data_IF_141111072474
#
_entry.id   IF_141111072474
#
_cell.length_a   1.000
_cell.length_b   1.000
_cell.length_c   1.000
_cell.angle_alpha   90.00
_cell.angle_beta   90.00
_cell.angle_gamma   90.00
#
_symmetry.space_group_name_H-M   'P 1'
#
loop_
_entity.id
_entity.type
_entity.pdbx_description
1 polymer ?
#
# COMPACT_ATOMS: atom_id res chain seq x y z
N UNK A 1 -5.20 8.33 3.44
CA UNK A 1 -4.67 7.05 4.18
C UNK A 1 -4.11 8.01 5.08
N UNK A 2 -4.31 7.73 6.43
CA UNK A 2 -4.08 8.90 7.79
C UNK A 2 -2.08 8.87 7.71
N UNK A 3 -2.08 9.88 7.95
CA UNK A 3 -0.22 10.33 7.94
C UNK A 3 0.64 9.19 8.79
N UNK A 4 0.30 8.77 10.27
CA UNK A 4 0.87 7.60 11.01
C UNK A 4 1.31 6.41 9.98
N UNK A 5 0.02 5.95 9.14
CA UNK A 5 0.11 4.64 8.23
C UNK A 5 0.99 5.04 6.89
N UNK A 6 1.21 6.05 6.60
CA UNK A 6 2.05 6.55 5.77
C UNK A 6 3.42 6.41 5.83
N UNK A 7 3.42 7.22 6.91
CA UNK A 7 5.03 7.86 7.37
C UNK A 7 5.63 6.00 7.62
N UNK A 8 4.89 5.51 8.65
CA UNK A 8 5.12 3.90 9.53
C UNK A 8 5.75 3.13 7.78
N UNK A 9 4.58 2.83 6.76
CA UNK A 9 5.43 2.41 5.63
C UNK A 9 6.42 3.56 4.74
N UNK A 10 6.25 4.04 4.72
CA UNK A 10 7.15 5.39 4.21
C UNK A 10 9.05 4.73 4.67
N UNK A 11 9.37 4.90 5.70
CA UNK A 11 10.38 4.66 6.73
C UNK A 11 10.63 3.11 6.56
N UNK A 12 9.98 2.43 6.51
CA UNK A 12 9.75 0.59 5.94
C UNK A 12 10.80 0.37 4.75
N UNK A 13 10.36 0.76 3.87
CA UNK A 13 10.04 0.48 2.25
C UNK A 13 11.39 1.56 1.68
N UNK A 14 11.26 2.60 2.07
CA UNK A 14 11.86 3.91 0.90
C UNK A 14 13.33 3.71 2.17
N UNK A 15 13.54 4.18 3.82
CA UNK A 15 14.35 4.35 4.50
C UNK A 15 14.74 2.90 4.59
N UNK A 16 14.35 1.96 4.87
CA UNK A 16 14.99 0.89 5.01
C UNK A 16 15.30 0.55 6.53
N UNK A 17 14.25 1.32 7.35
CA UNK A 17 14.49 1.34 9.06
C UNK A 17 14.17 -0.24 9.29
N UNK A 18 14.49 -0.56 10.62
CA UNK A 18 14.37 -1.31 11.65
C UNK A 18 12.71 -1.26 12.20
N UNK A 19 12.03 -2.18 12.46
CA UNK A 19 10.58 -1.66 13.25
C UNK A 19 10.85 -1.14 14.71
N UNK A 20 11.78 -1.26 15.19
CA UNK A 20 12.46 -0.54 16.50
C UNK A 20 12.76 0.79 16.28
N UNK A 21 13.86 1.09 15.46
CA UNK A 21 13.88 2.41 14.45
C UNK A 21 12.83 3.28 14.09
N UNK A 22 11.90 2.65 13.76
CA UNK A 22 10.41 3.16 13.60
C UNK A 22 9.64 3.42 14.75
N UNK A 23 9.28 3.02 15.38
CA UNK A 23 9.11 3.15 16.94
C UNK A 23 9.40 4.28 17.47
N UNK A 24 10.90 4.14 17.59
CA UNK A 24 11.46 5.17 18.29
C UNK A 24 11.59 6.53 17.63
N UNK A 25 11.53 6.71 16.54
CA UNK A 25 11.06 8.04 15.69
C UNK A 25 9.88 8.48 15.88
N UNK A 26 8.63 7.15 15.89
CA UNK A 26 6.81 7.45 15.56
C UNK A 26 6.64 7.50 17.07
N UNK A 27 7.90 7.60 18.31
CA UNK A 27 6.99 7.35 19.81
C UNK A 27 6.31 6.64 20.20
N UNK A 28 6.02 5.07 19.52
CA UNK A 28 5.27 4.45 19.71
C UNK A 28 5.85 2.46 19.98
N UNK A 29 4.72 1.81 19.99
CA UNK A 29 5.28 0.62 20.57
C UNK A 29 5.55 0.03 19.24
N UNK A 30 6.77 -1.08 19.35
CA UNK A 30 6.78 -1.99 18.37
C UNK A 30 5.66 -2.32 17.38
N UNK A 31 4.30 -3.26 18.61
CA UNK A 31 3.51 -3.53 17.89
C UNK A 31 2.49 -2.72 17.45
N UNK A 32 2.91 -1.31 17.52
CA UNK A 32 1.44 -0.58 16.91
C UNK A 32 2.22 -0.06 15.51
N UNK A 33 3.57 0.01 15.38
CA UNK A 33 4.23 0.24 14.10
C UNK A 33 4.20 -1.30 13.26
N UNK A 34 4.11 -2.54 13.83
CA UNK A 34 3.81 -3.56 12.89
C UNK A 34 2.15 -3.43 12.40
N UNK A 35 1.15 -3.02 13.02
CA UNK A 35 -0.06 -2.77 12.87
C UNK A 35 -0.01 -1.80 11.90
N UNK A 36 0.59 -0.50 11.98
CA UNK A 36 0.60 0.55 10.88
C UNK A 36 0.76 -0.10 9.68
N UNK A 37 2.00 -0.57 9.49
CA UNK A 37 2.50 -0.80 8.07
C UNK A 37 1.30 -1.58 8.37
N UNK A 38 0.73 -2.87 8.24
CA UNK A 38 0.00 -3.77 7.79
C UNK A 38 -1.57 -2.60 7.59
N UNK A 39 -1.91 -2.74 8.23
CA UNK A 39 -3.11 -1.39 7.62
C UNK A 39 -2.69 -0.94 6.32
N UNK A 40 -1.58 -0.14 6.72
CA UNK A 40 -1.15 0.62 5.24
C UNK A 40 -0.71 -0.36 4.24
N UNK A 41 -0.51 -0.97 4.17
CA UNK A 41 0.00 -2.48 2.93
C UNK A 41 -1.64 -2.87 2.61
N UNK A 42 -2.51 -3.03 3.38
CA UNK A 42 -4.19 -3.15 3.05
C UNK A 42 -4.85 -2.01 2.21
N UNK A 43 -4.31 -0.94 2.43
CA UNK A 43 -5.08 -0.07 1.99
C UNK A 43 -4.74 0.30 0.72
N UNK A 44 -3.47 0.06 0.63
CA UNK A 44 -2.52 0.56 -1.22
C UNK A 44 -2.74 -0.72 -1.79
N UNK A 45 -3.04 -2.16 -1.24
CA UNK A 45 -3.49 -3.18 -1.89
C UNK A 45 -4.93 -3.34 -2.34
N UNK A 46 -5.96 -2.57 -1.48
CA UNK A 46 -7.37 -2.06 -2.11
C UNK A 46 -7.18 -1.11 -3.07
N UNK A 47 -6.44 0.03 -2.89
CA UNK A 47 -6.37 0.85 -4.09
C UNK A 47 -5.89 0.24 -5.50
N UNK A 48 -5.16 -0.90 -5.45
CA UNK A 48 -4.16 -1.23 -6.26
C UNK A 48 -5.04 -1.89 -6.96
N UNK A 49 -5.90 -3.17 -6.33
CA UNK A 49 -6.68 -4.09 -6.72
C UNK A 49 -7.88 -3.41 -7.30
N UNK A 50 -8.23 -2.19 -6.82
CA UNK A 50 -9.27 -1.40 -7.87
C UNK A 50 -8.39 -1.29 -9.19
N UNK A 51 -7.50 -0.49 -8.94
CA UNK A 51 -6.94 -0.16 -10.29
C UNK A 51 -6.56 -1.68 -11.04
N UNK A 52 -6.26 -2.92 -11.18
CA UNK A 52 -6.08 -3.42 -11.83
C UNK A 52 -7.52 -4.38 -12.37
N UNK A 53 -8.74 -4.28 -11.53
CA UNK A 53 -9.91 -4.62 -11.96
C UNK A 53 -10.79 -3.54 -12.84
N UNK A 54 -10.57 -2.73 -12.57
CA UNK A 54 -10.94 -1.03 -13.14
C UNK A 54 -9.68 -1.17 -15.15
N UNK A 55 -8.97 -1.45 -15.02
CA UNK A 55 -8.33 -1.76 -16.05
C UNK A 55 -8.34 -2.61 -17.03
N UNK A 56 -9.32 -3.99 -16.52
CA UNK A 56 -9.28 -5.02 -17.15
C UNK A 56 -10.57 -4.91 -18.33
N UNK A 57 -11.37 -3.85 -17.34
CA UNK A 57 -13.04 -3.13 -18.38
C UNK A 57 -12.07 -2.21 -19.46
N UNK A 58 -11.40 -1.54 -19.72
CA UNK A 58 -10.91 -0.77 -20.78
C UNK A 58 -9.93 -1.74 -22.03
N UNK A 59 -9.95 -3.17 -21.75
CA UNK A 59 -9.22 -3.88 -22.63
C UNK A 59 -10.15 -4.81 -23.34
N UNK A 60 -11.53 -4.59 -23.64
CA UNK A 60 -12.51 -5.09 -24.52
C UNK A 60 -12.91 -4.17 -25.06
N UNK A 61 -12.75 -4.41 -26.66
CA UNK A 61 -13.30 -4.35 -28.15
C UNK A 61 -12.46 -3.51 -28.87
N UNK A 62 -11.75 -4.87 -29.17
CA UNK A 62 -10.57 -5.17 -30.71
C UNK A 62 -11.95 -6.05 -31.87
N UNK A 63 -12.73 -5.50 -32.45
CA UNK A 63 -13.54 -6.16 -32.58
C UNK A 63 -13.51 -7.63 -33.17
N UNK A 64 -14.36 -8.22 -33.07
CA UNK A 64 -14.74 -9.27 -34.38
C UNK A 64 -15.15 -8.75 -35.39
N UNK A 65 -14.52 -8.39 -36.86
CA UNK A 65 -15.00 -8.26 -38.00
C UNK A 65 -14.04 -8.27 -39.22
N UNK A 66 -14.54 -9.60 -39.78
CA UNK A 66 -13.64 -10.18 -41.07
C UNK A 66 -12.71 -11.34 -40.27
N UNK A 67 -12.55 -12.44 -40.86
CA UNK A 67 -13.09 -13.08 -42.32
C UNK A 67 -13.60 -14.66 -41.72
#
# INVERSE_FOLDING_TARGET
>A
MPDDLRDAVTFREFDGLSYEQIAVIMDCPVGTVRSRIFRAREAIDKRIGYLFVMNSEKQGTVGRLGD
#
